data_IF_650539285230
#
_entry.id   IF_650539285230
#
_cell.length_a   1.000
_cell.length_b   1.000
_cell.length_c   1.000
_cell.angle_alpha   90.00
_cell.angle_beta   90.00
_cell.angle_gamma   90.00
#
_symmetry.space_group_name_H-M   'P 1'
#
loop_
_entity.id
_entity.type
_entity.pdbx_description
1 polymer ?
#
# COMPACT_ATOMS: atom_id res chain seq x y z
N UNK A 1 5.65 -1.02 -21.44
CA UNK A 1 4.50 -0.88 -20.23
C UNK A 1 4.99 -1.71 -19.14
N UNK A 2 5.20 -1.20 -18.14
CA UNK A 2 5.66 -1.85 -16.62
C UNK A 2 4.81 -1.63 -15.71
N UNK A 3 3.79 -3.11 -15.72
CA UNK A 3 2.46 -2.80 -14.47
C UNK A 3 2.60 -3.32 -13.10
N UNK A 4 2.31 -3.10 -12.11
CA UNK A 4 2.28 -3.36 -10.62
C UNK A 4 1.40 -3.04 -9.85
N UNK A 5 1.28 -4.67 -9.09
CA UNK A 5 0.13 -4.65 -8.38
C UNK A 5 0.72 -4.91 -6.76
N UNK A 6 0.24 -3.74 -5.44
CA UNK A 6 0.55 -4.48 -4.48
C UNK A 6 -0.31 -4.42 -3.38
N UNK A 7 -0.39 -4.98 -2.20
CA UNK A 7 -1.08 -4.96 -1.26
C UNK A 7 -0.09 -4.85 -0.16
N UNK A 8 -0.82 -3.39 0.28
CA UNK A 8 -0.20 -2.85 1.55
C UNK A 8 -0.93 -2.18 2.68
N UNK A 9 -0.15 -1.62 3.37
CA UNK A 9 -0.50 -0.73 4.33
C UNK A 9 0.13 0.63 4.09
N UNK A 10 -0.85 1.93 4.43
CA UNK A 10 -0.60 3.15 3.94
C UNK A 10 -0.05 3.55 4.86
N UNK A 11 1.70 4.58 5.09
CA UNK A 11 2.64 5.10 6.05
C UNK A 11 1.96 6.30 6.33
N UNK A 12 1.22 6.56 5.84
CA UNK A 12 0.51 8.06 6.42
C UNK A 12 -0.79 8.05 5.36
N UNK A 13 -1.81 9.15 5.92
CA UNK A 13 -2.72 9.69 5.37
C UNK A 13 -2.42 9.86 3.60
N UNK A 14 -3.10 9.56 2.91
CA UNK A 14 -3.52 10.18 1.40
C UNK A 14 -3.53 11.59 1.55
N UNK A 15 -2.29 12.45 0.60
CA UNK A 15 -2.39 13.60 0.16
C UNK A 15 -2.65 13.93 -0.81
N UNK A 16 -3.46 15.31 -0.83
CA UNK A 16 -4.45 15.67 -1.70
C UNK A 16 -3.56 16.55 -1.89
N UNK A 17 -2.84 17.19 -3.46
CA UNK A 17 -2.07 17.87 -3.58
C UNK A 17 -2.39 19.03 -4.93
N UNK A 18 -1.78 20.10 -4.70
CA UNK A 18 -2.32 21.42 -6.18
C UNK A 18 -1.06 22.06 -6.49
N UNK A 19 -0.83 21.49 -7.68
CA UNK A 19 0.26 22.11 -8.75
C UNK A 19 -0.01 22.42 -9.82
N UNK A 20 -0.05 23.86 -10.19
CA UNK A 20 0.03 24.54 -11.62
C UNK A 20 -1.58 24.56 -12.23
N UNK A 21 -2.66 24.23 -10.76
CA UNK A 21 -3.93 24.71 -11.23
C UNK A 21 -4.66 22.81 -11.37
N UNK A 22 -3.73 21.94 -11.22
CA UNK A 22 -4.30 20.31 -11.47
C UNK A 22 -3.93 19.50 -9.93
N UNK A 23 -4.71 18.97 -10.30
CA UNK A 23 -4.64 18.43 -8.40
C UNK A 23 -4.31 17.02 -8.91
N UNK A 24 -3.31 16.11 -7.40
CA UNK A 24 -2.84 15.03 -7.77
C UNK A 24 -3.06 14.71 -6.21
N UNK A 25 -3.03 13.28 -5.74
CA UNK A 25 -2.81 12.61 -5.14
C UNK A 25 -1.45 11.91 -4.67
N UNK A 26 -1.18 11.77 -3.29
CA UNK A 26 0.32 10.60 -3.36
C UNK A 26 -0.08 10.48 -1.97
N UNK A 27 0.37 9.11 -2.31
CA UNK A 27 0.67 8.09 -1.01
C UNK A 27 1.98 7.24 -1.10
N UNK A 28 2.02 6.81 0.27
CA UNK A 28 3.19 5.61 -0.08
C UNK A 28 2.60 4.28 1.20
N UNK A 29 3.13 3.16 0.24
CA UNK A 29 2.20 1.80 0.28
C UNK A 29 3.38 0.80 1.24
N UNK A 30 3.92 0.59 2.38
CA UNK A 30 4.29 -0.30 2.71
C UNK A 30 3.76 -2.34 2.71
N UNK A 31 4.77 -2.82 2.12
CA UNK A 31 4.51 -3.95 2.01
C UNK A 31 5.49 -4.91 2.27
N UNK A 32 5.42 -5.68 3.75
CA UNK A 32 5.85 -6.43 4.16
C UNK A 32 5.40 -7.87 4.07
N UNK A 33 7.19 -8.77 4.25
CA UNK A 33 7.25 -10.02 3.72
C UNK A 33 7.69 -10.85 5.13
N UNK A 34 7.84 -11.92 5.45
CA UNK A 34 8.37 -12.39 6.64
C UNK A 34 9.25 -13.84 5.62
N UNK A 35 10.30 -13.85 6.27
CA UNK A 35 11.18 -14.81 5.51
C UNK A 35 11.60 -15.83 6.47
N UNK A 36 12.25 -17.08 6.16
CA UNK A 36 12.34 -17.93 7.44
C UNK A 36 14.17 -18.55 6.64
N UNK A 37 14.74 -18.37 7.32
CA UNK A 37 16.04 -18.68 6.54
C UNK A 37 16.17 -20.48 7.05
N UNK A 38 16.45 -21.44 6.16
CA UNK A 38 16.03 -22.38 5.95
C UNK A 38 17.48 -23.19 7.28
N UNK A 39 18.51 -22.31 7.09
CA UNK A 39 19.55 -23.01 7.93
C UNK A 39 19.56 -22.98 9.19
N UNK A 40 19.27 -21.56 9.57
CA UNK A 40 19.16 -21.58 11.36
C UNK A 40 17.39 -21.42 11.56
N UNK A 41 16.47 -21.32 10.84
CA UNK A 41 15.06 -20.72 11.36
C UNK A 41 14.58 -19.67 12.29
N UNK A 42 15.79 -18.48 11.61
CA UNK A 42 15.32 -17.46 11.95
C UNK A 42 14.19 -16.76 11.14
N UNK A 43 13.55 -15.70 11.73
CA UNK A 43 12.41 -15.28 10.45
C UNK A 43 12.60 -13.50 10.76
N UNK A 44 12.88 -13.31 9.32
CA UNK A 44 13.22 -11.65 9.34
C UNK A 44 12.25 -11.18 8.25
N UNK A 45 11.64 -9.78 8.73
CA UNK A 45 10.55 -9.28 8.01
C UNK A 45 11.39 -8.18 7.04
N UNK A 46 11.24 -8.08 5.90
CA UNK A 46 11.44 -7.33 5.09
C UNK A 46 10.18 -6.28 4.32
N UNK A 47 10.42 -5.30 4.74
CA UNK A 47 9.62 -4.10 4.57
C UNK A 47 10.02 -3.27 3.13
N UNK A 48 8.66 -3.35 1.78
CA UNK A 48 9.14 -2.68 0.66
C UNK A 48 8.44 -1.35 0.38
N UNK A 49 8.87 -0.24 0.18
CA UNK A 49 7.68 1.02 0.06
C UNK A 49 7.97 1.34 -1.21
N UNK A 50 6.20 1.80 -1.55
CA UNK A 50 6.24 2.08 -3.11
C UNK A 50 5.61 3.46 -2.52
N UNK A 51 5.98 4.30 -3.67
CA UNK A 51 5.44 5.79 -3.69
C UNK A 51 4.35 5.56 -4.81
N UNK A 52 3.18 6.22 -4.21
CA UNK A 52 2.22 6.02 -5.31
C UNK A 52 1.32 7.31 -5.69
N UNK A 53 0.92 7.45 -6.41
CA UNK A 53 0.08 8.99 -7.05
C UNK A 53 -0.94 9.06 -7.88
N UNK A 54 -2.06 9.42 -8.33
CA UNK A 54 -3.07 9.33 -9.20
C UNK A 54 -3.43 11.05 -9.49
N UNK A 55 -4.03 10.67 -10.49
CA UNK A 55 -4.79 11.94 -10.47
C UNK A 55 -6.15 12.30 -9.67
N UNK A 56 -6.87 11.33 -9.38
CA UNK A 56 -8.71 11.24 -8.71
C UNK A 56 -8.76 10.09 -7.85
N UNK A 57 -9.27 10.36 -6.51
CA UNK A 57 -9.54 9.71 -5.52
C UNK A 57 -10.95 10.35 -5.42
N UNK A 58 -12.25 9.54 -5.27
CA UNK A 58 -13.26 9.87 -4.59
C UNK A 58 -13.36 10.81 -3.50
N UNK A 59 -14.35 11.59 -2.94
CA UNK A 59 -14.14 12.09 -1.59
C UNK A 59 -14.46 10.89 -0.61
N UNK A 60 -15.55 10.13 -1.21
CA UNK A 60 -16.01 8.85 -0.29
C UNK A 60 -14.45 8.06 0.44
N UNK A 61 -13.72 7.61 -0.84
CA UNK A 61 -12.70 6.98 -0.57
C UNK A 61 -11.54 7.19 -0.50
N UNK A 62 -11.18 8.73 -0.14
CA UNK A 62 -10.63 9.35 0.63
C UNK A 62 -10.27 9.52 2.10
N UNK A 63 -11.78 9.46 2.70
CA UNK A 63 -12.03 9.57 3.86
C UNK A 63 -11.31 8.32 4.30
N UNK A 64 -11.23 6.98 4.10
CA UNK A 64 -10.77 5.83 4.23
C UNK A 64 -9.30 5.37 4.17
N UNK A 65 -8.76 5.91 3.19
CA UNK A 65 -7.27 6.01 3.09
C UNK A 65 -6.42 6.79 4.17
N UNK A 66 -6.48 6.51 5.42
CA UNK A 66 -5.47 6.96 6.57
C UNK A 66 -4.83 6.00 6.75
N UNK A 67 -3.56 6.80 7.69
CA UNK A 67 -2.15 6.01 7.73
C UNK A 67 -2.57 4.01 8.59
N UNK A 68 -2.30 3.33 8.15
CA UNK A 68 -2.33 2.38 8.41
C UNK A 68 -3.61 0.95 7.50
N UNK A 69 -4.03 1.90 7.01
CA UNK A 69 -4.99 1.50 5.86
C UNK A 69 -4.79 0.43 4.81
N UNK A 70 -4.68 -0.46 5.17
CA UNK A 70 -4.57 -1.58 4.21
C UNK A 70 -5.46 -1.95 2.62
N UNK A 71 -4.56 -1.79 1.67
CA UNK A 71 -4.79 -1.28 0.34
C UNK A 71 -4.85 -2.15 -0.78
N UNK A 72 -5.10 -2.49 -1.75
CA UNK A 72 -4.74 -3.13 -2.91
C UNK A 72 -4.61 -1.78 -3.96
N UNK A 73 -3.34 -1.50 -4.66
CA UNK A 73 -2.78 -0.83 -5.80
C UNK A 73 -2.58 -1.46 -7.00
N UNK A 74 -3.08 -0.79 -7.71
CA UNK A 74 -2.30 -1.10 -8.72
C UNK A 74 -2.26 -0.13 -10.14
N UNK A 75 -1.25 -0.58 -11.19
CA UNK A 75 -1.00 1.05 -12.22
C UNK A 75 0.17 0.38 -12.74
N UNK A 76 0.81 1.69 -13.27
CA UNK A 76 2.21 1.80 -13.86
C UNK A 76 3.33 1.89 -12.72
N UNK A 77 4.32 1.34 -13.12
CA UNK A 77 5.87 1.70 -12.24
C UNK A 77 6.78 2.00 -13.41
N UNK A 78 7.47 2.91 -12.78
CA UNK A 78 8.48 3.12 -12.66
C UNK A 78 9.71 3.24 -11.94
N UNK A 79 11.01 3.06 -12.27
CA UNK A 79 11.93 2.78 -11.29
C UNK A 79 13.07 3.82 -11.59
N UNK A 80 13.45 4.36 -10.49
CA UNK A 80 14.45 6.24 -10.39
C UNK A 80 15.32 5.10 -9.20
N UNK A 81 16.88 5.52 -9.68
CA UNK A 81 18.04 5.75 -9.16
C UNK A 81 18.57 6.78 -8.30
N UNK A 82 18.61 6.67 -6.99
CA UNK A 82 18.87 8.16 -6.40
C UNK A 82 20.21 7.72 -5.09
N UNK A 83 20.52 8.90 -4.60
CA UNK A 83 22.01 8.62 -3.44
C UNK A 83 21.09 9.39 -2.27
N UNK A 84 21.16 8.11 -1.32
CA UNK A 84 21.09 8.48 -0.23
C UNK A 84 22.08 7.91 0.91
N UNK A 85 22.53 9.22 1.68
CA UNK A 85 23.82 9.09 2.66
C UNK A 85 24.94 8.10 1.70
N UNK A 86 25.08 8.66 0.66
CA UNK A 86 26.67 8.19 -0.04
C UNK A 86 26.41 6.62 -0.86
N UNK A 87 24.44 6.38 -0.47
CA UNK A 87 24.64 4.94 -0.93
C UNK A 87 23.70 5.07 -2.35
N UNK A 88 23.85 3.86 -3.24
CA UNK A 88 22.73 4.01 -4.37
C UNK A 88 21.72 3.72 -3.75
N UNK A 89 20.07 4.05 -4.22
CA UNK A 89 18.92 2.77 -3.75
C UNK A 89 17.57 3.33 -5.12
N UNK A 90 16.79 2.08 -5.21
CA UNK A 90 16.10 2.27 -6.13
C UNK A 90 14.85 2.55 -5.72
N UNK A 91 14.38 3.98 -5.97
CA UNK A 91 13.34 4.20 -5.39
C UNK A 91 12.13 3.31 -6.13
N UNK A 92 10.38 3.14 -6.12
CA UNK A 92 9.59 2.51 -6.98
C UNK A 92 8.64 4.08 -6.85
N UNK A 93 8.19 3.88 -8.04
CA UNK A 93 6.98 4.89 -8.38
C UNK A 93 5.87 3.86 -8.49
N UNK A 94 4.63 4.48 -7.92
CA UNK A 94 3.26 4.01 -8.77
C UNK A 94 2.91 4.16 -9.70
N UNK A 95 1.89 4.89 -10.82
CA UNK A 95 1.45 5.87 -10.79
C UNK A 95 -0.30 5.65 -10.83
N UNK A 96 -1.34 5.05 -9.97
CA UNK A 96 -2.10 4.06 -9.62
C UNK A 96 -3.17 4.46 -10.57
N UNK A 97 -3.99 3.42 -10.82
CA UNK A 97 -4.85 3.46 -12.08
C UNK A 97 -6.06 2.41 -11.09
N UNK A 98 -6.10 1.78 -9.83
CA UNK A 98 -7.08 1.39 -9.17
C UNK A 98 -6.36 1.27 -8.18
N UNK A 99 -6.98 1.90 -7.33
CA UNK A 99 -7.15 1.61 -5.18
C UNK A 99 -8.35 0.82 -4.81
N UNK A 100 -8.20 -0.01 -4.03
CA UNK A 100 -9.07 -0.43 -3.50
C UNK A 100 -8.67 -0.78 -1.74
N UNK A 101 -9.99 -0.84 -0.84
CA UNK A 101 -9.65 -0.94 0.58
C UNK A 101 -9.82 -2.41 0.79
N UNK A 102 -8.69 -3.23 1.50
CA UNK A 102 -8.54 -4.26 1.67
C UNK A 102 -8.94 -4.48 3.40
N UNK A 103 -9.72 -5.49 3.31
CA UNK A 103 -9.67 -5.97 5.05
C UNK A 103 -10.62 -5.37 5.62
N UNK A 104 -11.79 -5.08 5.23
CA UNK A 104 -12.67 -4.49 5.60
C UNK A 104 -12.97 -3.65 7.16
N UNK A 105 -12.94 -4.21 7.50
CA UNK A 105 -13.36 -3.66 8.26
C UNK A 105 -13.36 -3.21 9.28
N UNK A 106 -13.84 -3.62 8.51
CA UNK A 106 -13.41 -3.46 9.18
C UNK A 106 -13.77 -3.04 10.19
N UNK A 107 -13.93 -3.09 10.73
CA UNK A 107 -14.00 -2.76 11.14
C UNK A 107 -13.88 -2.48 11.96
N UNK A 108 -14.25 -2.19 12.22
CA UNK A 108 -14.31 -1.75 12.41
C UNK A 108 -14.95 -1.72 13.72
N UNK A 109 -15.04 -1.79 13.68
CA UNK A 109 -15.85 -2.06 14.19
C UNK A 109 -16.32 -3.15 14.44
N UNK A 110 -16.57 -3.32 14.72
CA UNK A 110 -16.66 -4.06 14.43
C UNK A 110 -16.62 -5.27 14.62
N UNK A 111 -17.36 -5.52 15.37
CA UNK A 111 -17.03 -6.47 15.48
C UNK A 111 -17.36 -7.58 15.15
N UNK A 112 -17.22 -7.43 15.09
CA UNK A 112 -17.49 -8.49 15.22
C UNK A 112 -17.33 -9.39 14.35
N UNK A 113 -17.21 -9.31 14.36
CA UNK A 113 -17.12 -10.31 13.87
C UNK A 113 -16.80 -10.91 13.57
N UNK A 114 -16.96 -11.32 14.02
CA UNK A 114 -16.44 -11.78 13.24
C UNK A 114 -16.57 -12.67 13.02
N UNK A 115 -16.24 -12.59 13.63
CA UNK A 115 -16.16 -13.10 12.83
C UNK A 115 -15.91 -14.13 12.33
N UNK A 116 -16.25 -14.03 12.23
CA UNK A 116 -16.07 -14.58 11.36
C UNK A 116 -15.45 -15.03 11.20
N UNK A 117 -15.57 -14.25 10.80
CA UNK A 117 -14.64 -14.42 10.23
C UNK A 117 -14.06 -15.15 10.16
N UNK A 118 -14.41 -15.07 10.26
CA UNK A 118 -14.02 -15.49 9.71
C UNK A 118 -13.46 -15.73 9.22
N UNK A 119 -13.72 -15.81 9.28
CA UNK A 119 -13.23 -16.06 8.86
C UNK A 119 -12.31 -16.38 8.09
N UNK A 120 -13.26 -15.64 7.95
CA UNK A 120 -12.74 -16.05 7.27
C UNK A 120 -12.23 -16.18 6.62
N UNK A 121 -11.70 -16.05 6.82
CA UNK A 121 -11.38 -15.95 6.01
C UNK A 121 -10.80 -16.22 5.79
N UNK A 122 -10.75 -15.89 5.30
CA UNK A 122 -10.07 -16.34 4.48
C UNK A 122 -10.25 -15.86 4.10
N UNK A 123 -9.64 -15.58 4.12
CA UNK A 123 -9.27 -15.75 3.22
C UNK A 123 -8.76 -15.69 2.68
N UNK A 124 -8.71 -15.65 2.48
CA UNK A 124 -8.02 -15.58 1.69
C UNK A 124 -7.23 -16.01 1.00
N UNK A 125 -6.92 -15.66 0.98
CA UNK A 125 -6.02 -16.12 0.03
C UNK A 125 -5.78 -15.87 -0.26
N UNK A 126 -5.85 -15.47 -0.78
CA UNK A 126 -4.74 -15.31 -1.34
C UNK A 126 -4.43 -15.62 -2.32
#
# INVERSE_FOLDING_TARGET
>A
MIRLEVIGNLGADVEKRVQNGSTFFTFRVAHSEKKVSQNTGEVTTETTWISCSCNYISDKLLEYLKKGTKVFVRGFVSFKMFKYDHEQRIGINLFATEIELCGGKQNESEPKTKENEQENKEDVPF
#
